data_IF_027013793903
#
_entry.id   IF_027013793903
#
_cell.length_a   1.000
_cell.length_b   1.000
_cell.length_c   1.000
_cell.angle_alpha   90.00
_cell.angle_beta   90.00
_cell.angle_gamma   90.00
#
_symmetry.space_group_name_H-M   'P 1'
#
loop_
_entity.id
_entity.type
_entity.pdbx_description
1 polymer ?
#
# COMPACT_ATOMS: atom_id res chain seq x y z
N UNK A 1 1.43 15.76 -8.89
CA UNK A 1 -0.28 15.87 -8.17
C UNK A 1 0.16 14.78 -7.19
N UNK A 2 -0.30 14.89 -6.33
CA UNK A 2 -0.43 13.98 -4.82
C UNK A 2 -1.72 13.39 -5.52
N UNK A 3 -2.06 12.16 -5.32
CA UNK A 3 -3.23 11.01 -5.11
C UNK A 3 -4.03 11.54 -3.93
N UNK A 4 -5.58 11.69 -4.47
CA UNK A 4 -6.35 11.89 -3.15
C UNK A 4 -6.90 10.83 -3.26
N UNK A 5 -7.23 10.76 -1.70
CA UNK A 5 -8.63 9.74 -1.30
C UNK A 5 -9.80 9.11 -1.97
N UNK A 6 -10.28 10.04 -3.03
CA UNK A 6 -11.15 9.98 -3.95
C UNK A 6 -10.75 9.33 -5.05
N UNK A 7 -9.47 9.53 -5.33
CA UNK A 7 -9.22 8.97 -6.65
C UNK A 7 -8.75 7.68 -6.22
N UNK A 8 -7.70 7.27 -5.43
CA UNK A 8 -7.98 5.65 -4.63
C UNK A 8 -9.25 5.23 -4.49
N UNK A 9 -10.16 5.72 -4.16
CA UNK A 9 -11.52 4.76 -4.47
C UNK A 9 -12.20 4.65 -5.59
N UNK A 10 -11.92 5.63 -6.08
CA UNK A 10 -12.62 5.37 -8.03
C UNK A 10 -11.63 4.34 -8.87
N UNK A 11 -10.14 4.23 -8.30
CA UNK A 11 -9.79 3.27 -8.62
C UNK A 11 -9.49 1.74 -8.57
N UNK A 12 -10.07 1.70 -7.25
CA UNK A 12 -10.50 0.43 -6.69
C UNK A 12 -11.34 -0.09 -6.52
N UNK A 13 -12.57 0.92 -6.90
CA UNK A 13 -14.02 0.58 -7.53
C UNK A 13 -14.04 0.01 -8.90
N UNK A 14 -13.40 0.39 -10.10
CA UNK A 14 -12.49 0.41 -11.12
C UNK A 14 -12.47 -1.18 -11.36
N UNK A 15 -11.55 -1.56 -10.30
CA UNK A 15 -10.57 -2.41 -10.56
C UNK A 15 -11.05 -4.09 -9.53
N UNK A 16 -12.76 -3.40 -9.01
CA UNK A 16 -13.33 -5.22 -8.46
C UNK A 16 -14.38 -5.33 -9.06
N UNK A 17 -15.51 -4.03 -9.79
CA UNK A 17 -16.54 -3.84 -10.58
C UNK A 17 -17.74 -5.32 -9.67
N UNK A 18 -17.99 -4.22 -8.35
CA UNK A 18 -19.02 -4.90 -7.74
C UNK A 18 -20.58 -4.92 -8.15
N UNK A 19 -20.74 -5.77 -9.47
CA UNK A 19 -21.67 -5.46 -10.46
C UNK A 19 -23.37 -5.92 -9.39
N UNK A 20 -23.28 -6.30 -8.20
CA UNK A 20 -24.39 -6.68 -7.38
C UNK A 20 -24.43 -5.71 -6.46
N UNK A 21 -22.86 -4.86 -6.10
CA UNK A 21 -23.76 -3.93 -4.86
C UNK A 21 -23.24 -4.80 -4.21
N UNK A 22 -22.94 -5.84 -3.56
CA UNK A 22 -22.60 -7.01 -2.63
C UNK A 22 -22.22 -6.16 -1.12
N UNK A 23 -20.75 -4.90 -1.79
CA UNK A 23 -19.94 -4.32 -0.79
C UNK A 23 -20.33 -3.17 -0.55
N UNK A 24 -20.54 -2.58 1.05
CA UNK A 24 -20.80 -1.53 1.18
C UNK A 24 -19.51 -0.38 1.53
N UNK A 25 -20.21 0.70 1.39
CA UNK A 25 -19.07 1.90 1.20
C UNK A 25 -17.81 1.69 2.87
N UNK A 26 -17.94 1.55 3.62
CA UNK A 26 -16.96 0.95 4.70
C UNK A 26 -16.64 -0.05 4.71
N UNK A 27 -16.58 -1.57 3.84
CA UNK A 27 -15.94 -2.33 3.45
C UNK A 27 -15.06 -1.62 3.10
N UNK A 28 -15.53 -1.15 1.47
CA UNK A 28 -14.25 -0.04 0.95
C UNK A 28 -13.26 0.23 1.56
N UNK A 29 -13.44 0.89 2.62
CA UNK A 29 -12.46 1.93 3.24
C UNK A 29 -11.79 1.39 4.13
N UNK A 30 -12.33 0.61 4.80
CA UNK A 30 -11.61 -0.63 5.36
C UNK A 30 -9.96 -1.27 4.51
N UNK A 31 -10.83 -2.06 3.36
CA UNK A 31 -10.11 -2.28 2.73
C UNK A 31 -9.19 -1.36 1.95
N UNK A 32 -9.37 -0.32 1.97
CA UNK A 32 -8.05 1.13 1.40
C UNK A 32 -7.14 0.98 2.25
N UNK A 33 -7.44 1.26 3.67
CA UNK A 33 -6.41 1.76 5.07
C UNK A 33 -5.88 -0.05 5.60
N UNK A 34 -6.59 -0.57 5.33
CA UNK A 34 -5.50 -2.20 4.80
C UNK A 34 -4.47 -2.12 4.08
N UNK A 35 -4.98 -1.61 3.00
CA UNK A 35 -3.63 -1.73 2.11
C UNK A 35 -2.44 -0.40 2.24
N UNK A 36 -3.03 0.71 2.68
CA UNK A 36 -2.06 1.33 3.43
C UNK A 36 -0.86 1.01 4.15
N UNK A 37 -1.69 0.33 5.31
CA UNK A 37 -1.07 0.11 5.89
C UNK A 37 0.13 -1.51 5.80
N UNK A 38 -0.69 -1.81 4.92
CA UNK A 38 0.45 -3.28 4.13
C UNK A 38 1.55 -2.16 3.45
N UNK A 39 1.10 -1.57 2.60
CA UNK A 39 2.24 -0.28 1.80
C UNK A 39 3.20 0.48 2.84
N UNK A 40 2.45 0.93 3.70
CA UNK A 40 3.75 1.09 4.85
C UNK A 40 4.45 0.37 6.04
N UNK A 41 4.16 -1.29 5.50
CA UNK A 41 4.92 -1.88 6.18
C UNK A 41 6.13 -2.73 4.91
N UNK A 42 5.85 -2.41 4.02
CA UNK A 42 6.50 -2.81 2.69
C UNK A 42 7.48 -1.50 2.07
N UNK A 43 7.02 -0.59 1.82
CA UNK A 43 7.21 1.13 1.97
C UNK A 43 7.44 1.88 3.23
N UNK A 44 8.12 1.91 4.21
CA UNK A 44 8.27 2.85 5.34
C UNK A 44 7.89 3.85 5.44
N UNK A 45 7.40 4.84 5.48
CA UNK A 45 7.05 6.34 5.18
C UNK A 45 8.12 7.03 6.56
N UNK A 46 9.24 7.78 6.18
CA UNK A 46 9.62 8.32 6.68
C UNK A 46 9.89 9.89 6.85
N UNK A 47 9.29 10.62 8.00
CA UNK A 47 8.97 12.10 8.12
C UNK A 47 9.85 12.62 8.87
N UNK A 48 10.19 13.86 9.21
CA UNK A 48 10.86 14.09 10.50
C UNK A 48 10.34 15.60 11.04
N UNK A 49 10.32 16.07 11.98
CA UNK A 49 10.29 17.48 12.35
C UNK A 49 11.55 18.16 13.80
N UNK A 50 11.90 19.42 13.17
CA UNK A 50 12.72 20.39 14.09
C UNK A 50 11.66 20.95 15.40
N UNK A 51 11.88 19.93 16.87
CA UNK A 51 11.44 20.40 17.62
C UNK A 51 12.27 21.70 18.64
N UNK A 52 11.48 22.66 19.33
CA UNK A 52 12.11 23.84 19.65
C UNK A 52 11.88 24.05 20.95
N UNK A 53 12.37 23.72 21.75
CA UNK A 53 12.26 23.65 23.50
C UNK A 53 11.72 25.23 23.87
N UNK A 54 10.54 24.95 24.34
CA UNK A 54 9.97 26.26 25.14
C UNK A 54 10.16 27.34 26.44
N UNK A 55 10.80 25.98 27.02
CA UNK A 55 11.23 26.25 28.28
C UNK A 55 12.59 25.55 29.01
N UNK A 56 13.19 26.01 29.86
CA UNK A 56 14.47 25.23 30.25
C UNK A 56 13.67 23.53 31.33
N UNK A 57 14.50 22.68 30.46
CA UNK A 57 13.69 21.68 30.79
C UNK A 57 14.02 20.05 30.31
N UNK A 58 13.45 18.89 30.49
CA UNK A 58 13.81 17.92 29.46
C UNK A 58 12.65 17.09 28.95
N UNK A 59 11.79 17.71 29.10
CA UNK A 59 10.65 17.24 28.12
C UNK A 59 9.98 18.44 26.70
N UNK A 60 9.67 17.88 25.67
CA UNK A 60 8.74 18.86 25.15
C UNK A 60 8.30 18.32 24.05
N UNK A 61 6.84 18.82 24.02
CA UNK A 61 5.73 18.49 23.59
C UNK A 61 6.08 17.85 21.97
N UNK A 62 5.78 16.94 21.32
CA UNK A 62 6.08 16.48 20.11
C UNK A 62 5.02 17.19 19.43
N UNK A 63 4.48 17.05 17.82
CA UNK A 63 3.75 18.16 16.74
C UNK A 63 2.58 17.38 17.02
N UNK A 64 1.88 18.31 16.60
CA UNK A 64 -0.08 17.70 17.43
C UNK A 64 -0.16 16.88 16.39
N UNK A 65 0.49 16.41 14.86
CA UNK A 65 -0.33 15.12 14.22
C UNK A 65 1.11 13.80 14.80
N UNK A 66 1.51 13.90 15.83
CA UNK A 66 1.88 12.93 16.36
C UNK A 66 0.93 12.28 17.03
N UNK A 67 1.25 10.58 16.63
CA UNK A 67 0.09 9.33 17.23
C UNK A 67 0.91 8.09 17.40
N UNK A 68 0.20 7.41 18.38
CA UNK A 68 1.15 6.53 19.07
C UNK A 68 1.93 5.46 17.93
N UNK A 69 0.79 5.30 16.80
CA UNK A 69 1.62 4.49 15.36
C UNK A 69 2.88 5.09 14.90
N UNK A 70 3.39 6.36 15.10
CA UNK A 70 4.82 7.15 14.87
C UNK A 70 5.86 6.09 15.44
N UNK A 71 6.62 5.87 14.76
CA UNK A 71 8.20 4.97 15.48
C UNK A 71 9.33 6.42 15.84
N UNK A 72 9.98 6.80 16.85
CA UNK A 72 11.22 7.69 16.42
C UNK A 72 12.22 6.55 15.90
N UNK A 73 12.91 7.34 14.96
CA UNK A 73 14.02 6.53 14.38
C UNK A 73 15.27 7.56 15.20
N UNK A 74 15.07 8.45 14.99
CA UNK A 74 16.23 9.30 15.35
C UNK A 74 16.06 10.44 15.70
N UNK A 75 16.66 11.41 17.22
CA UNK A 75 16.68 12.43 17.79
C UNK A 75 18.37 13.02 17.89
N UNK A 76 18.15 14.05 17.77
CA UNK A 76 19.45 14.79 17.23
C UNK A 76 19.35 15.98 18.18
N UNK A 77 19.86 16.39 18.95
CA UNK A 77 20.27 18.12 19.05
C UNK A 77 21.13 19.17 18.59
N UNK A 78 20.38 19.91 17.54
CA UNK A 78 21.10 21.02 16.62
C UNK A 78 22.42 21.15 17.14
N UNK A 79 23.88 21.31 17.22
CA UNK A 79 24.32 22.70 17.27
C UNK A 79 25.01 23.28 16.69
N UNK A 80 25.60 24.63 17.27
CA UNK A 80 25.97 25.31 16.45
C UNK A 80 27.41 24.83 15.47
N UNK A 81 27.71 25.60 14.51
CA UNK A 81 28.12 25.31 13.34
C UNK A 81 28.16 24.01 12.61
N UNK A 82 26.88 22.82 12.56
CA UNK A 82 26.43 21.91 12.15
C UNK A 82 27.01 20.53 13.10
N UNK A 83 27.75 20.70 13.92
CA UNK A 83 27.60 19.59 14.81
C UNK A 83 26.64 18.82 15.82
N UNK A 84 25.93 18.71 15.04
CA UNK A 84 24.43 17.21 15.31
C UNK A 84 24.92 16.21 16.54
N UNK A 85 24.12 16.45 17.64
CA UNK A 85 24.48 15.23 18.77
C UNK A 85 23.50 14.69 19.24
N UNK A 86 23.79 13.21 19.00
CA UNK A 86 22.64 12.00 18.87
C UNK A 86 22.17 12.19 20.51
N UNK A 87 21.14 12.16 20.67
CA UNK A 87 20.18 11.81 21.77
C UNK A 87 19.99 10.28 21.63
N UNK A 88 20.13 9.42 23.25
CA UNK A 88 20.43 7.87 23.15
C UNK A 88 19.45 7.92 24.04
N UNK A 89 18.99 8.40 25.24
CA UNK A 89 17.83 8.20 26.58
C UNK A 89 16.96 9.14 26.46
N UNK A 90 16.18 8.60 25.92
CA UNK A 90 14.47 9.21 25.54
C UNK A 90 13.25 8.44 25.60
N UNK A 91 12.53 8.87 25.89
CA UNK A 91 10.91 8.15 26.26
C UNK A 91 10.20 9.19 25.18
N UNK A 92 9.07 8.41 24.47
CA UNK A 92 7.62 9.24 24.15
C UNK A 92 6.68 8.56 25.36
N UNK A 93 5.98 10.30 26.09
CA UNK A 93 5.25 9.94 26.87
C UNK A 93 3.65 10.36 26.72
N UNK A 94 2.83 9.43 26.68
CA UNK A 94 1.74 9.99 26.06
C UNK A 94 0.75 11.16 27.72
N UNK A 95 0.06 12.07 27.12
CA UNK A 95 -0.79 13.21 27.94
C UNK A 95 -1.84 13.05 27.59
N UNK A 96 -2.57 13.63 28.83
CA UNK A 96 -3.86 13.87 28.02
C UNK A 96 -4.67 14.26 26.52
N UNK A 97 -3.29 15.56 26.67
CA UNK A 97 -3.84 16.25 24.88
C UNK A 97 -2.78 16.32 24.26
N UNK A 98 -1.83 14.71 24.27
CA UNK A 98 -0.90 14.21 23.42
C UNK A 98 0.36 13.93 23.74
N UNK A 99 1.49 14.55 23.13
CA UNK A 99 2.23 13.40 23.17
C UNK A 99 3.55 14.51 23.08
N UNK A 100 4.74 14.17 24.01
CA UNK A 100 5.94 14.87 24.90
C UNK A 100 7.44 13.65 24.51
N UNK A 101 8.40 14.77 23.96
CA UNK A 101 9.96 13.54 24.43
C UNK A 101 9.73 13.80 25.48
N UNK A 102 10.47 12.98 26.35
CA UNK A 102 11.22 13.34 27.72
C UNK A 102 12.83 12.89 27.22
N UNK A 103 13.39 13.32 27.69
CA UNK A 103 14.93 13.37 27.57
C UNK A 103 15.33 12.81 29.45
N UNK A 104 15.74 11.53 29.39
CA UNK A 104 15.90 11.13 31.28
C UNK A 104 16.81 11.93 31.65
N UNK A 105 18.46 11.84 31.20
CA UNK A 105 19.22 12.35 31.63
C UNK A 105 20.04 14.16 31.72
N UNK A 106 19.26 14.75 30.24
CA UNK A 106 20.09 16.11 29.81
C UNK A 106 18.48 17.00 30.07
N UNK A 107 18.76 18.03 31.08
CA UNK A 107 18.08 19.39 30.75
C UNK A 107 18.48 20.41 29.20
N UNK A 108 17.61 20.69 28.35
CA UNK A 108 18.27 21.46 27.66
C UNK A 108 17.58 22.56 27.86
N UNK A 109 18.21 23.97 27.20
CA UNK A 109 17.48 25.10 27.74
C UNK A 109 16.85 25.88 26.88
N UNK A 110 16.22 26.70 27.21
CA UNK A 110 15.15 27.54 26.12
C UNK A 110 15.66 27.72 24.51
N UNK A 111 14.95 27.36 23.55
CA UNK A 111 15.45 27.60 22.46
C UNK A 111 16.44 26.88 21.78
N UNK A 112 16.87 25.69 22.24
CA UNK A 112 17.71 24.81 21.94
C UNK A 112 16.54 23.76 20.96
N UNK A 113 17.00 23.47 19.58
CA UNK A 113 16.39 22.54 18.69
C UNK A 113 16.86 21.26 18.53
N UNK A 114 15.88 20.71 18.68
CA UNK A 114 16.31 18.96 18.24
C UNK A 114 15.33 18.79 17.00
N UNK A 115 16.19 17.81 15.98
CA UNK A 115 15.54 17.52 15.01
C UNK A 115 15.55 15.74 15.39
N UNK A 116 13.95 15.42 15.29
CA UNK A 116 13.63 14.14 15.19
C UNK A 116 12.96 13.22 13.68
N UNK A 117 13.34 12.56 13.55
CA UNK A 117 13.03 11.56 12.44
C UNK A 117 12.25 10.38 12.62
N UNK A 118 11.27 9.93 11.88
CA UNK A 118 10.05 9.06 12.31
C UNK A 118 9.65 8.64 11.23
N UNK A 119 9.19 6.96 11.70
CA UNK A 119 8.33 6.68 10.78
C UNK A 119 6.58 7.02 11.25
N UNK A 120 5.89 6.91 9.69
CA UNK A 120 4.55 7.32 10.00
C UNK A 120 3.65 6.77 9.23
N UNK A 121 2.39 6.31 9.22
CA UNK A 121 1.20 6.01 8.56
C UNK A 121 1.51 6.51 7.41
N UNK A 122 1.17 5.51 5.94
CA UNK A 122 0.50 6.17 4.59
C UNK A 122 -0.72 6.77 4.66
N UNK A 123 -0.74 8.02 3.73
CA UNK A 123 -1.62 8.51 3.44
C UNK A 123 -2.17 8.11 2.02
N UNK A 124 -3.28 8.72 1.01
CA UNK A 124 -2.96 8.49 0.07
C UNK A 124 -2.45 9.24 -0.53
N UNK A 125 -2.64 10.86 -0.50
CA UNK A 125 -1.19 11.58 -0.88
C UNK A 125 0.25 11.16 -0.98
N UNK A 126 0.58 10.26 -0.12
CA UNK A 126 1.57 9.94 0.40
C UNK A 126 2.64 8.95 -0.76
N UNK A 127 1.35 7.99 -1.57
CA UNK A 127 2.09 6.79 -2.19
C UNK A 127 2.82 7.88 -2.94
N UNK A 128 3.59 6.34 -3.63
CA UNK A 128 4.48 7.48 -4.53
C UNK A 128 3.68 6.66 -5.85
N UNK A 129 4.29 7.66 -7.05
CA UNK A 129 3.38 7.56 -8.14
C UNK A 129 3.31 6.24 -8.65
N UNK A 130 4.52 5.52 -8.86
CA UNK A 130 4.60 3.91 -9.21
C UNK A 130 3.99 2.87 -8.53
N UNK A 131 3.67 3.23 -7.23
CA UNK A 131 2.76 2.16 -6.66
C UNK A 131 1.42 2.38 -6.19
N UNK A 132 0.98 3.73 -7.03
CA UNK A 132 -0.73 4.53 -6.80
C UNK A 132 -1.18 2.25 -7.04
N UNK A 133 -0.94 2.09 -8.58
CA UNK A 133 -2.26 1.26 -8.82
C UNK A 133 -1.69 -0.34 -8.34
N UNK A 134 -0.17 -0.40 -7.59
CA UNK A 134 0.12 -1.45 -6.78
C UNK A 134 -1.07 -1.27 -5.49
N UNK A 135 -1.01 -0.31 -4.60
CA UNK A 135 -1.76 -0.12 -3.27
C UNK A 135 -3.31 -0.45 -4.05
N UNK A 136 -3.70 -0.32 -4.59
CA UNK A 136 -5.28 0.14 -5.48
C UNK A 136 -5.14 -1.58 -5.76
N UNK A 137 -4.76 -2.38 -6.24
CA UNK A 137 -4.51 -3.43 -6.34
C UNK A 137 -4.72 -4.49 -5.03
N UNK A 138 -3.74 -3.97 -4.62
CA UNK A 138 -4.28 -4.31 -3.33
C UNK A 138 -5.06 -4.97 -2.37
N UNK A 139 -5.99 -3.33 -2.08
CA UNK A 139 -7.32 -3.46 -1.86
C UNK A 139 -8.12 -3.91 -2.77
N UNK A 140 -8.18 -3.85 -3.77
CA UNK A 140 -9.48 -4.68 -4.77
C UNK A 140 -8.87 -6.40 -4.63
N UNK A 141 -7.66 -6.69 -4.36
CA UNK A 141 -7.43 -8.12 -3.88
C UNK A 141 -8.28 -8.47 -2.58
N UNK A 142 -8.11 -7.03 -1.52
CA UNK A 142 -9.29 -7.86 -0.18
C UNK A 142 -10.49 -7.56 -0.69
N UNK A 143 -11.34 -6.94 -1.62
CA UNK A 143 -12.57 -7.37 -1.74
C UNK A 143 -12.93 -7.74 -2.72
N UNK A 144 -12.44 -8.77 -3.69
CA UNK A 144 -12.36 -9.65 -4.69
C UNK A 144 -12.33 -11.16 -3.36
N UNK A 145 -12.12 -10.78 -2.56
CA UNK A 145 -12.10 -12.31 -1.59
C UNK A 145 -12.67 -12.51 -0.71
N UNK A 146 -13.96 -11.22 -0.49
CA UNK A 146 -14.73 -10.97 0.54
C UNK A 146 -16.04 -11.31 -0.58
N UNK A 147 -16.09 -10.76 -2.17
CA UNK A 147 -16.75 -11.37 -2.77
C UNK A 147 -17.14 -13.00 -2.90
N UNK A 148 -15.91 -13.53 -3.44
CA UNK A 148 -15.13 -15.14 -3.65
C UNK A 148 -16.51 -15.48 -2.03
N UNK A 149 -15.68 -15.23 -1.10
CA UNK A 149 -16.45 -15.80 -0.36
C UNK A 149 -18.17 -15.71 0.41
N UNK A 150 -18.54 -14.30 -0.05
CA UNK A 150 -19.79 -14.09 -0.25
C UNK A 150 -21.05 -15.18 -1.07
N UNK A 151 -20.00 -15.12 -2.51
CA UNK A 151 -20.97 -16.17 -3.61
C UNK A 151 -20.18 -17.40 -3.36
N UNK A 152 -19.43 -17.72 -2.44
CA UNK A 152 -19.48 -18.96 -2.04
C UNK A 152 -20.20 -19.39 -1.26
N UNK A 153 -20.62 -18.74 -0.43
CA UNK A 153 -21.45 -18.87 0.79
C UNK A 153 -23.41 -19.08 0.26
N UNK A 154 -23.31 -18.38 -0.63
CA UNK A 154 -24.77 -18.41 -1.52
C UNK A 154 -24.77 -19.60 -2.52
N UNK A 155 -23.67 -20.23 -2.65
CA UNK A 155 -23.94 -21.41 -3.69
C UNK A 155 -25.13 -22.93 -2.70
N UNK A 156 -24.01 -23.08 -1.58
CA UNK A 156 -24.65 -23.61 -0.18
C UNK A 156 -26.00 -23.29 0.07
N UNK A 157 -26.71 -22.74 -0.43
CA UNK A 157 -28.19 -21.87 0.00
C UNK A 157 -29.16 -22.08 -1.28
N UNK A 158 -28.49 -22.32 -3.05
CA UNK A 158 -28.80 -22.02 -4.28
C UNK A 158 -28.92 -23.39 -4.70
N UNK A 159 -30.33 -23.93 -5.29
CA UNK A 159 -30.55 -24.90 -6.24
C UNK A 159 -30.76 -25.14 -7.32
N UNK A 160 -30.04 -25.77 -8.17
CA UNK A 160 -30.21 -25.69 -9.58
C UNK A 160 -29.45 -24.84 -10.16
N UNK A 161 -29.56 -24.25 -11.14
CA UNK A 161 -28.95 -23.02 -12.67
C UNK A 161 -28.40 -22.35 -11.62
N UNK A 162 -28.81 -21.73 -10.41
CA UNK A 162 -28.37 -20.43 -9.67
C UNK A 162 -26.99 -21.06 -8.83
N UNK A 163 -27.14 -22.16 -8.44
CA UNK A 163 -26.09 -22.83 -7.91
C UNK A 163 -24.60 -22.73 -8.93
N UNK A 164 -25.01 -22.97 -10.14
CA UNK A 164 -23.72 -22.93 -11.57
C UNK A 164 -23.56 -21.20 -11.12
N UNK A 165 -24.02 -20.72 -11.85
CA UNK A 165 -23.88 -19.19 -12.30
C UNK A 165 -23.10 -18.54 -10.77
N UNK A 166 -23.84 -19.17 -9.45
CA UNK A 166 -23.54 -18.45 -7.86
C UNK A 166 -21.69 -18.82 -8.05
N UNK A 167 -21.28 -20.07 -8.41
CA UNK A 167 -19.49 -20.99 -8.42
C UNK A 167 -19.14 -20.44 -9.70
N UNK A 168 -19.09 -20.08 -10.68
CA UNK A 168 -18.55 -19.41 -11.70
C UNK A 168 -17.99 -18.04 -10.88
N UNK A 169 -19.54 -17.49 -10.31
CA UNK A 169 -18.67 -16.30 -10.05
C UNK A 169 -18.33 -15.93 -8.72
N UNK A 170 -18.19 -17.13 -7.83
CA UNK A 170 -16.53 -16.92 -6.64
C UNK A 170 -15.27 -17.36 -7.12
N UNK A 171 -15.87 -18.50 -8.37
CA UNK A 171 -13.82 -18.75 -8.56
C UNK A 171 -13.42 -17.55 -9.77
N UNK A 172 -14.20 -16.79 -10.45
CA UNK A 172 -13.77 -15.54 -10.88
C UNK A 172 -12.79 -14.59 -9.96
N UNK A 173 -14.04 -13.81 -8.51
CA UNK A 173 -13.30 -13.26 -8.01
C UNK A 173 -12.07 -13.48 -7.05
N UNK A 174 -11.97 -15.40 -6.87
CA UNK A 174 -11.19 -15.54 -6.57
C UNK A 174 -9.89 -15.37 -7.35
N UNK A 175 -9.69 -16.11 -8.48
CA UNK A 175 -9.19 -15.72 -9.64
C UNK A 175 -8.65 -14.32 -9.63
N UNK A 176 -9.24 -13.23 -9.68
CA UNK A 176 -8.78 -12.14 -9.66
C UNK A 176 -8.24 -11.14 -8.62
N UNK A 177 -8.98 -11.55 -7.17
CA UNK A 177 -7.89 -11.55 -6.04
C UNK A 177 -6.70 -11.60 -5.69
N UNK A 178 -6.30 -13.28 -6.30
CA UNK A 178 -4.66 -13.71 -6.87
C UNK A 178 -4.41 -13.05 -7.67
N UNK A 179 -4.64 -12.56 -8.99
CA UNK A 179 -4.07 -11.70 -9.95
C UNK A 179 -3.61 -10.39 -9.08
N UNK A 180 -4.65 -9.77 -8.26
CA UNK A 180 -4.19 -8.11 -7.87
C UNK A 180 -3.22 -8.78 -6.75
N UNK A 181 -3.11 -9.41 -6.32
CA UNK A 181 -2.31 -9.73 -4.85
C UNK A 181 -0.45 -9.69 -5.54
N UNK A 182 -0.48 -10.72 -6.78
CA UNK A 182 0.32 -10.80 -7.50
C UNK A 182 0.81 -9.28 -8.01
N UNK A 183 0.26 -8.67 -8.51
CA UNK A 183 0.53 -7.60 -9.12
C UNK A 183 1.23 -6.37 -8.18
N UNK A 184 0.64 -6.33 -7.29
CA UNK A 184 1.05 -5.36 -6.16
C UNK A 184 2.64 -5.93 -5.18
N UNK A 185 2.88 -7.41 -5.04
CA UNK A 185 4.36 -7.59 -4.60
C UNK A 185 4.75 -7.11 -5.83
N UNK A 186 4.73 -8.09 -7.40
CA UNK A 186 5.76 -7.59 -8.06
C UNK A 186 5.75 -6.32 -8.57
N UNK A 187 4.81 -5.59 -8.56
CA UNK A 187 5.35 -3.62 -8.65
C UNK A 187 6.01 -2.83 -7.52
N UNK A 188 5.78 -3.89 -6.06
CA UNK A 188 6.89 -3.49 -5.52
C UNK A 188 8.37 -3.76 -5.32
N UNK A 189 8.31 -5.25 -5.61
CA UNK A 189 9.48 -5.88 -5.85
C UNK A 189 9.99 -7.07 -4.40
N UNK A 190 8.97 -6.65 -3.56
CA UNK A 190 9.10 -7.45 -2.40
C UNK A 190 8.12 -8.83 -2.54
N UNK A 191 9.26 -9.93 -1.56
CA UNK A 191 8.47 -11.10 -1.70
C UNK A 191 6.59 -11.14 -0.78
N UNK A 192 5.94 -11.72 -1.88
CA UNK A 192 4.72 -12.29 -1.55
C UNK A 192 4.79 -13.73 -0.02
N UNK A 193 4.46 -13.05 0.80
CA UNK A 193 4.44 -13.84 2.65
C UNK A 193 3.35 -14.97 1.58
N UNK A 194 2.39 -15.14 0.91
CA UNK A 194 1.55 -16.20 0.47
C UNK A 194 2.41 -17.23 -0.55
N UNK A 195 3.25 -16.66 -0.95
CA UNK A 195 4.34 -17.52 -1.85
C UNK A 195 5.75 -18.33 -1.39
N UNK A 196 6.27 -17.07 -0.41
CA UNK A 196 7.34 -17.41 0.89
C UNK A 196 7.10 -19.11 1.25
N UNK A 197 7.86 -19.87 0.71
CA UNK A 197 7.38 -21.32 1.52
C UNK A 197 7.31 -22.47 -0.09
N UNK A 198 6.82 -22.08 -0.91
CA UNK A 198 6.49 -22.56 -2.13
C UNK A 198 8.08 -23.02 -2.86
N UNK A 199 8.16 -24.23 -3.43
CA UNK A 199 9.17 -24.34 -3.96
C UNK A 199 9.86 -23.16 -5.34
N UNK A 200 10.49 -22.38 -5.64
CA UNK A 200 11.03 -21.44 -6.30
C UNK A 200 10.80 -21.65 -7.76
N UNK A 201 9.30 -20.77 -8.16
CA UNK A 201 9.28 -21.02 -9.27
C UNK A 201 10.10 -20.02 -9.89
N UNK A 202 11.19 -20.61 -11.11
CA UNK A 202 12.20 -19.87 -11.86
C UNK A 202 11.92 -18.55 -12.45
N UNK A 203 12.75 -17.68 -12.11
CA UNK A 203 12.21 -15.95 -13.07
C UNK A 203 12.82 -16.19 -14.20
N UNK A 204 11.57 -16.38 -14.99
CA UNK A 204 11.37 -15.87 -16.47
C UNK A 204 10.20 -15.92 -16.50
N UNK A 205 9.24 -15.04 -16.60
CA UNK A 205 8.17 -14.76 -17.61
C UNK A 205 8.41 -13.08 -18.05
N UNK A 206 8.90 -12.68 -18.88
CA UNK A 206 8.64 -11.54 -19.55
C UNK A 206 7.16 -11.83 -20.20
N UNK A 207 6.50 -10.71 -19.59
CA UNK A 207 5.16 -10.46 -20.73
C UNK A 207 5.33 -9.70 -21.90
N UNK A 208 5.57 -10.39 -22.61
CA UNK A 208 5.40 -9.52 -24.19
C UNK A 208 3.89 -9.98 -24.25
N UNK A 209 3.64 -8.45 -24.40
CA UNK A 209 2.16 -7.35 -24.92
C UNK A 209 1.84 -8.23 -26.28
N UNK A 210 0.94 -8.78 -26.50
CA UNK A 210 0.03 -9.20 -27.83
C UNK A 210 0.35 -8.25 -28.73
N UNK A 211 1.14 -8.26 -29.48
CA UNK A 211 1.76 -7.90 -30.63
C UNK A 211 0.42 -7.49 -31.69
N UNK A 212 -0.32 -6.25 -32.07
CA UNK A 212 -1.89 -5.85 -32.50
C UNK A 212 -1.15 -6.42 -33.98
N UNK A 213 -1.72 -7.76 -34.69
CA UNK A 213 -1.42 -8.25 -36.39
C UNK A 213 -2.38 -6.86 -36.64
N UNK A 214 -1.19 -6.37 -37.82
CA UNK A 214 -1.82 -5.37 -39.03
C UNK A 214 -2.44 -6.59 -40.02
N UNK A 215 -3.70 -7.20 -40.38
CA UNK A 215 -3.87 -7.65 -41.27
C UNK A 215 -4.20 -6.11 -42.25
N UNK A 216 -3.78 -6.22 -43.64
CA UNK A 216 -3.96 -5.56 -45.00
C UNK A 216 -3.35 -5.23 -45.41
N UNK A 217 -2.56 -6.12 -46.58
CA UNK A 217 -2.44 -5.65 -47.87
C UNK A 217 -3.23 -6.48 -48.75
N UNK A 218 -3.98 -5.92 -49.93
CA UNK A 218 -3.97 -6.40 -51.11
C UNK A 218 -3.56 -6.53 -51.86
N UNK A 219 -2.88 -7.94 -53.08
CA UNK A 219 -2.23 -7.31 -54.17
C UNK A 219 -1.38 -8.36 -54.91
N UNK A 220 -1.84 -8.91 -55.80
CA UNK A 220 -0.86 -9.54 -56.60
C UNK A 220 -0.44 -10.89 -56.90
N UNK A 221 -0.87 -11.71 -57.72
CA UNK A 221 -0.68 -12.60 -58.35
C UNK A 221 0.67 -13.43 -58.97
N UNK A 222 0.67 -14.67 -59.08
CA UNK A 222 1.07 -15.77 -58.49
C UNK A 222 2.30 -16.38 -59.62
N UNK A 223 4.12 -16.99 -58.75
CA UNK A 223 4.82 -17.50 -60.53
C UNK A 223 4.62 -19.03 -59.99
N UNK A 224 4.76 -19.63 -60.87
CA UNK A 224 4.36 -21.30 -61.46
C UNK A 224 5.85 -22.17 -60.91
N UNK A 225 5.22 -23.18 -60.27
CA UNK A 225 6.44 -24.41 -60.02
C UNK A 225 7.12 -24.71 -61.54
N UNK A 226 8.79 -25.01 -61.37
CA UNK A 226 8.98 -25.57 -62.08
C UNK A 226 10.31 -26.67 -61.76
N UNK A 227 9.79 -27.88 -61.83
CA UNK A 227 10.76 -29.31 -61.26
C UNK A 227 11.50 -29.30 -62.57
N UNK A 228 12.65 -29.92 -62.23
CA UNK A 228 13.93 -30.93 -62.72
C UNK A 228 15.32 -30.29 -62.24
#
# INVERSE_FOLDING_TARGET
>A
MPMTMDELRASVEHMVRDQHQVLAAPERDRAIDMALARYGVDMPRRASATLRWQADGHAQRLPQQWQLSFELLHVELLGAGGRNEALHRYLVRELADGFELLLHERKLLAGSQVFIAYICPHEAGSIHPSHREAVAAYAAHLLCRQLAAHFSGEREAAIGADASQTESRARNYAARAAEWRASYFAALGVADPAIEGAPARPAAAVASWPQRHPRHQVGGAPTFRGRA
#
